data_IF_736693957736
#
_entry.id   IF_736693957736
#
_cell.length_a   1.000
_cell.length_b   1.000
_cell.length_c   1.000
_cell.angle_alpha   90.00
_cell.angle_beta   90.00
_cell.angle_gamma   90.00
#
_symmetry.space_group_name_H-M   'P 1'
#
loop_
_entity.id
_entity.type
_entity.pdbx_description
1 polymer ?
#
# COMPACT_ATOMS: atom_id res chain seq x y z
N UNK A 1 40.34 15.59 54.40
CA UNK A 1 41.20 14.27 53.77
C UNK A 1 39.60 13.62 54.14
N UNK A 2 38.81 12.62 53.44
CA UNK A 2 38.74 11.74 52.26
C UNK A 2 38.53 10.28 53.44
N UNK A 3 37.49 9.26 53.18
CA UNK A 3 37.12 9.09 51.67
C UNK A 3 35.74 7.94 52.24
N UNK A 4 34.65 8.37 51.53
CA UNK A 4 33.96 7.32 50.77
C UNK A 4 33.93 6.94 49.94
N UNK A 5 34.04 4.84 49.61
CA UNK A 5 34.20 4.27 48.49
C UNK A 5 33.41 3.29 48.68
N UNK A 6 32.87 2.56 47.74
CA UNK A 6 32.25 1.57 47.79
C UNK A 6 30.70 1.65 47.34
N UNK A 7 30.14 2.08 46.45
CA UNK A 7 28.88 1.82 45.65
C UNK A 7 29.40 1.61 44.17
N UNK A 8 30.34 1.76 43.15
CA UNK A 8 30.60 1.90 42.10
C UNK A 8 30.38 0.33 41.39
N UNK A 9 30.72 -0.55 41.49
CA UNK A 9 30.94 -2.13 41.22
C UNK A 9 29.61 -2.48 40.41
N UNK A 10 28.60 -2.31 41.03
CA UNK A 10 26.94 -2.94 40.95
C UNK A 10 26.59 -2.64 39.52
N UNK A 11 27.24 -1.25 39.73
CA UNK A 11 26.52 -0.36 38.43
C UNK A 11 26.61 -0.20 37.13
N UNK A 12 27.95 -0.63 37.27
CA UNK A 12 28.48 -0.92 36.23
C UNK A 12 28.65 -2.11 35.54
N UNK A 13 28.64 -3.49 36.23
CA UNK A 13 28.51 -4.72 35.31
C UNK A 13 26.86 -4.94 34.95
N UNK A 14 25.79 -4.04 36.04
CA UNK A 14 24.20 -4.26 35.30
C UNK A 14 24.25 -3.42 34.09
N UNK A 15 25.41 -2.18 33.51
CA UNK A 15 25.16 -1.84 32.41
C UNK A 15 25.47 -2.49 31.45
N UNK A 16 26.97 -3.09 31.50
CA UNK A 16 27.59 -4.35 30.68
C UNK A 16 26.19 -5.32 30.23
N UNK A 17 25.62 -5.63 31.37
CA UNK A 17 25.12 -7.27 31.01
C UNK A 17 23.55 -6.47 30.23
N UNK A 18 23.15 -4.91 30.21
CA UNK A 18 22.31 -4.40 29.26
C UNK A 18 22.59 -4.60 28.36
N UNK A 19 23.82 -3.55 27.84
CA UNK A 19 23.98 -3.61 27.07
C UNK A 19 24.97 -4.87 26.12
N UNK A 20 25.17 -5.80 26.77
CA UNK A 20 25.15 -7.50 26.15
C UNK A 20 24.08 -7.79 25.96
N UNK A 21 23.18 -7.81 26.44
CA UNK A 21 21.15 -8.60 26.45
C UNK A 21 21.08 -7.53 24.97
N UNK A 22 20.64 -6.24 25.04
CA UNK A 22 20.30 -5.55 23.77
C UNK A 22 20.70 -5.33 22.80
N UNK A 23 22.82 -5.46 22.57
CA UNK A 23 23.15 -6.35 21.72
C UNK A 23 22.93 -7.59 21.10
N UNK A 24 22.60 -8.67 21.98
CA UNK A 24 22.63 -9.93 21.31
C UNK A 24 21.26 -9.59 20.95
N UNK A 25 20.05 -8.78 21.40
CA UNK A 25 18.80 -8.73 20.81
C UNK A 25 18.53 -8.23 19.36
N UNK A 26 19.32 -7.25 19.55
CA UNK A 26 19.87 -6.74 17.86
C UNK A 26 20.33 -7.21 17.07
N UNK A 27 21.73 -8.41 17.43
CA UNK A 27 22.01 -9.34 16.51
C UNK A 27 21.24 -10.48 16.10
N UNK A 28 20.19 -11.12 17.18
CA UNK A 28 19.12 -11.89 17.05
C UNK A 28 18.27 -11.32 15.57
N UNK A 29 17.34 -10.14 16.03
CA UNK A 29 16.60 -9.07 15.39
C UNK A 29 17.48 -8.79 13.87
N UNK A 30 18.56 -8.72 14.07
CA UNK A 30 19.48 -8.01 12.46
C UNK A 30 19.80 -9.45 11.59
N UNK A 31 20.26 -10.88 12.65
CA UNK A 31 20.53 -11.93 12.05
C UNK A 31 19.25 -12.65 11.21
N UNK A 32 17.94 -12.23 11.99
CA UNK A 32 16.61 -13.05 11.81
C UNK A 32 16.62 -12.28 10.03
N UNK A 33 16.73 -10.46 10.04
CA UNK A 33 16.36 -10.09 8.85
C UNK A 33 17.73 -9.87 7.89
N UNK A 34 18.72 -10.28 8.07
CA UNK A 34 20.18 -10.82 7.18
C UNK A 34 20.23 -12.16 7.11
N UNK A 35 19.69 -13.51 6.69
CA UNK A 35 20.09 -14.68 6.70
C UNK A 35 20.03 -14.58 5.19
N UNK A 36 21.43 -14.71 4.74
CA UNK A 36 22.34 -14.16 3.28
C UNK A 36 22.72 -15.30 2.78
N UNK A 37 21.75 -16.38 1.87
CA UNK A 37 22.58 -16.49 0.94
C UNK A 37 24.12 -17.42 0.96
N UNK A 38 23.59 -18.70 1.24
CA UNK A 38 25.22 -19.68 1.06
C UNK A 38 24.41 -20.47 -0.48
N UNK A 39 24.89 -19.29 -1.86
CA UNK A 39 24.77 -20.37 -3.00
C UNK A 39 25.81 -21.30 -2.96
N UNK A 40 24.75 -22.93 -2.94
CA UNK A 40 25.38 -24.26 -3.21
C UNK A 40 23.80 -24.76 -3.87
N UNK A 41 24.48 -24.80 -5.19
CA UNK A 41 23.35 -25.58 -6.33
C UNK A 41 22.36 -25.98 -6.01
N UNK A 42 21.04 -25.64 -6.61
CA UNK A 42 20.00 -26.39 -7.18
C UNK A 42 18.84 -26.49 -5.47
N UNK A 43 17.38 -26.57 -5.98
CA UNK A 43 16.34 -26.06 -5.28
C UNK A 43 16.42 -25.42 -4.41
N UNK A 44 16.33 -24.22 -4.30
CA UNK A 44 15.97 -22.98 -3.59
C UNK A 44 14.26 -22.72 -3.02
N UNK A 45 14.09 -23.18 -2.08
CA UNK A 45 12.46 -22.89 -1.63
C UNK A 45 11.83 -21.72 -1.66
N UNK A 46 10.88 -21.93 -2.33
CA UNK A 46 10.25 -20.19 -2.61
C UNK A 46 8.76 -19.71 -1.19
N UNK A 47 9.20 -20.74 -0.22
CA UNK A 47 7.95 -20.30 0.71
C UNK A 47 8.41 -19.52 1.74
N UNK A 48 9.42 -19.00 2.16
CA UNK A 48 9.85 -18.18 3.14
C UNK A 48 8.53 -16.80 2.71
N UNK A 49 8.71 -15.81 1.47
CA UNK A 49 7.40 -15.20 1.07
C UNK A 49 6.47 -15.44 1.12
N UNK A 50 5.65 -16.73 1.42
CA UNK A 50 4.15 -16.90 0.85
C UNK A 50 3.62 -17.12 2.24
N UNK A 51 4.56 -16.99 3.72
CA UNK A 51 3.67 -16.72 4.91
C UNK A 51 3.14 -15.97 5.14
N UNK A 52 3.46 -14.72 5.01
CA UNK A 52 2.76 -12.97 5.20
C UNK A 52 1.78 -12.84 4.49
N UNK A 53 0.32 -13.11 4.16
CA UNK A 53 -0.86 -12.77 3.42
C UNK A 53 -1.67 -11.63 3.98
N UNK A 54 -2.82 -12.09 5.09
CA UNK A 54 -3.47 -11.10 5.29
C UNK A 54 -3.11 -9.97 6.28
N UNK A 55 -3.43 -8.96 5.72
CA UNK A 55 -2.92 -7.96 6.90
C UNK A 55 -0.85 -7.84 7.24
N UNK A 56 -0.28 -8.69 6.87
CA UNK A 56 0.99 -8.77 7.05
C UNK A 56 1.23 -9.75 7.80
N UNK A 57 0.24 -10.46 8.23
CA UNK A 57 0.37 -11.46 9.30
C UNK A 57 0.79 -13.17 8.51
N UNK A 58 1.43 -13.52 9.78
CA UNK A 58 1.76 -14.75 9.74
C UNK A 58 1.00 -16.23 9.64
N UNK A 59 0.45 -16.27 7.87
CA UNK A 59 -0.49 -17.82 7.46
C UNK A 59 0.60 -19.16 8.33
N UNK A 60 0.21 -19.53 9.48
CA UNK A 60 0.02 -20.91 9.64
C UNK A 60 -0.31 -21.76 8.84
N UNK A 61 0.61 -22.06 7.68
CA UNK A 61 0.06 -23.26 6.73
C UNK A 61 -0.79 -24.90 7.04
N UNK A 62 -0.49 -25.10 8.36
CA UNK A 62 -0.58 -26.52 9.26
C UNK A 62 -2.60 -26.27 9.90
N UNK A 63 -2.67 -24.91 10.00
CA UNK A 63 -4.08 -24.82 10.72
C UNK A 63 -4.68 -23.91 9.55
N UNK A 64 -4.12 -23.28 8.74
CA UNK A 64 -5.02 -22.03 7.86
C UNK A 64 -5.60 -20.83 8.27
N UNK A 65 -4.91 -20.54 9.66
CA UNK A 65 -5.31 -19.50 10.51
C UNK A 65 -4.24 -18.21 10.62
N UNK A 66 -4.16 -17.11 11.05
CA UNK A 66 -3.34 -15.99 10.75
C UNK A 66 -3.09 -16.19 12.20
N UNK A 67 -1.75 -15.55 12.81
CA UNK A 67 -1.36 -15.60 13.97
C UNK A 67 -0.89 -14.05 14.21
N UNK A 68 -1.61 -13.29 14.86
CA UNK A 68 -1.71 -11.67 14.88
C UNK A 68 -0.61 -11.10 16.69
N UNK A 69 -0.13 -12.59 17.43
CA UNK A 69 0.53 -12.13 18.55
C UNK A 69 -0.51 -12.32 19.66
N UNK A 70 -1.45 -11.87 20.15
CA UNK A 70 -2.21 -12.64 20.88
C UNK A 70 -3.70 -13.39 20.77
N UNK A 71 -3.94 -13.41 19.55
CA UNK A 71 -4.71 -14.19 19.08
C UNK A 71 -4.32 -15.38 17.89
N UNK A 72 -5.00 -16.41 17.42
CA UNK A 72 -5.02 -16.74 16.24
C UNK A 72 -6.75 -16.27 15.54
N UNK A 73 -6.25 -15.31 14.33
CA UNK A 73 -7.57 -15.65 13.55
C UNK A 73 -7.57 -16.42 12.07
N UNK A 74 -9.34 -17.20 12.53
CA UNK A 74 -9.62 -17.84 11.20
C UNK A 74 -10.32 -16.91 10.41
N UNK A 75 -9.70 -16.92 8.74
CA UNK A 75 -10.01 -15.83 7.75
C UNK A 75 -10.91 -16.90 7.15
N UNK A 76 -11.33 -17.92 7.18
CA UNK A 76 -12.30 -18.42 6.45
C UNK A 76 -13.86 -18.06 7.12
N UNK A 77 -13.56 -18.00 8.59
CA UNK A 77 -15.03 -17.70 9.49
C UNK A 77 -15.30 -16.35 9.56
N UNK A 78 -13.90 -15.56 9.38
CA UNK A 78 -13.73 -14.59 9.88
C UNK A 78 -13.56 -14.24 11.43
N UNK A 79 -13.60 -14.86 12.35
CA UNK A 79 -13.56 -14.97 13.85
C UNK A 79 -11.91 -14.92 14.32
N UNK A 80 -11.74 -14.57 15.81
CA UNK A 80 -11.12 -14.78 16.62
C UNK A 80 -10.93 -16.71 17.52
N UNK A 81 -9.86 -17.15 17.32
CA UNK A 81 -10.20 -18.80 17.83
C UNK A 81 -10.03 -18.50 19.47
N UNK A 82 -10.02 -17.22 19.89
CA UNK A 82 -9.75 -16.92 21.30
C UNK A 82 -10.80 -15.73 21.59
N UNK A 83 -11.08 -16.14 22.74
CA UNK A 83 -11.58 -14.43 23.85
C UNK A 83 -10.57 -13.35 23.57
N UNK A 84 -11.33 -12.58 23.51
CA UNK A 84 -10.83 -10.93 23.06
C UNK A 84 -9.66 -10.90 24.89
N UNK A 85 -8.65 -10.81 25.32
CA UNK A 85 -8.42 -10.00 26.02
C UNK A 85 -8.61 -8.85 26.84
N UNK A 86 -8.98 -7.61 25.96
CA UNK A 86 -9.77 -7.12 26.09
C UNK A 86 -10.92 -6.62 25.90
N UNK A 87 -11.91 -7.83 26.17
CA UNK A 87 -13.39 -7.67 25.74
C UNK A 87 -14.23 -7.16 26.27
N UNK A 88 -13.70 -6.74 27.97
CA UNK A 88 -14.41 -5.49 28.49
C UNK A 88 -14.67 -4.74 28.01
N UNK A 89 -13.99 -4.25 26.99
CA UNK A 89 -13.41 -2.51 26.42
C UNK A 89 -14.92 -2.50 25.22
N UNK A 90 -15.00 -3.60 24.74
CA UNK A 90 -15.88 -3.63 23.45
C UNK A 90 -17.43 -4.17 24.41
N UNK A 91 -18.40 -3.64 25.26
CA UNK A 91 -19.22 -3.80 25.92
C UNK A 91 -20.30 -3.86 24.45
N UNK A 92 -21.22 -5.20 24.40
CA UNK A 92 -22.01 -5.43 22.93
C UNK A 92 -21.40 -6.00 21.77
N UNK A 93 -20.17 -6.25 21.55
CA UNK A 93 -19.69 -6.74 20.99
C UNK A 93 -19.17 -8.73 20.95
N UNK A 94 -19.08 -9.09 20.21
CA UNK A 94 -18.64 -10.65 20.46
C UNK A 94 -17.50 -10.92 20.98
N UNK A 95 -16.64 -11.32 22.10
CA UNK A 95 -15.36 -11.00 22.03
C UNK A 95 -14.58 -11.68 21.37
N UNK A 96 -15.72 -12.57 19.92
CA UNK A 96 -14.54 -13.49 18.92
C UNK A 96 -14.29 -12.81 17.56
N UNK A 97 -15.13 -11.31 17.65
CA UNK A 97 -15.21 -10.50 16.83
C UNK A 97 -14.22 -10.18 16.28
N UNK A 98 -13.77 -9.96 14.52
CA UNK A 98 -12.82 -8.95 13.88
C UNK A 98 -12.85 -7.94 13.96
N UNK A 99 -12.24 -6.92 14.22
CA UNK A 99 -12.67 -5.39 13.74
C UNK A 99 -13.53 -4.84 14.03
N UNK A 100 -14.48 -5.11 14.61
CA UNK A 100 -15.76 -4.49 15.22
C UNK A 100 -17.00 -4.97 14.09
N UNK A 101 -16.45 -6.19 13.40
CA UNK A 101 -16.93 -6.73 12.42
C UNK A 101 -16.92 -5.68 10.81
N UNK A 102 -15.83 -4.60 10.77
CA UNK A 102 -15.64 -3.78 9.75
C UNK A 102 -13.98 -3.60 9.52
N UNK A 103 -13.15 -5.18 9.28
CA UNK A 103 -11.74 -5.46 8.67
C UNK A 103 -12.12 -3.99 7.50
N UNK A 104 -12.53 -3.44 6.49
CA UNK A 104 -12.05 -2.96 5.09
C UNK A 104 -12.02 -1.91 5.96
N UNK A 105 -12.52 -1.13 7.40
CA UNK A 105 -11.93 0.13 8.05
C UNK A 105 -10.95 -0.13 9.08
N UNK A 106 -11.15 -0.63 9.49
CA UNK A 106 -10.08 -0.95 11.58
C UNK A 106 -8.95 -1.94 10.94
N UNK A 107 -8.45 -2.32 11.30
CA UNK A 107 -7.28 -3.43 11.97
C UNK A 107 -7.07 -3.43 13.17
N UNK A 108 -6.86 -5.00 13.51
CA UNK A 108 -6.45 -4.98 15.00
C UNK A 108 -4.67 -6.00 14.86
N UNK A 109 -3.65 -4.92 14.97
CA UNK A 109 -2.72 -5.50 14.38
C UNK A 109 -2.03 -6.23 15.87
N UNK A 110 -2.37 -6.26 16.96
CA UNK A 110 -1.83 -6.89 17.83
C UNK A 110 -2.79 -8.29 18.41
N UNK A 111 -3.97 -8.70 17.80
CA UNK A 111 -5.10 -9.41 18.16
C UNK A 111 -5.15 -9.21 19.63
N UNK A 112 -5.40 -7.46 20.08
CA UNK A 112 -5.93 -6.82 21.19
C UNK A 112 -6.70 -5.73 21.07
N UNK A 113 -6.52 -4.73 20.09
CA UNK A 113 -6.92 -3.52 20.18
C UNK A 113 -7.40 -3.30 18.68
N UNK A 114 -8.45 -3.02 18.63
CA UNK A 114 -9.35 -2.61 16.67
C UNK A 114 -8.51 -1.29 16.74
N UNK A 115 -7.91 -0.66 15.92
CA UNK A 115 -7.51 0.51 15.90
C UNK A 115 -7.97 0.87 13.92
N UNK A 116 -8.00 2.33 14.00
CA UNK A 116 -8.40 3.11 12.30
C UNK A 116 -6.95 2.90 11.88
N UNK A 117 -6.99 2.74 10.55
CA UNK A 117 -5.48 2.71 10.00
C UNK A 117 -4.86 4.43 10.04
N UNK A 118 -3.71 4.28 10.18
CA UNK A 118 -2.41 5.28 10.09
C UNK A 118 -2.97 6.27 9.26
N UNK A 119 -2.84 7.43 9.81
CA UNK A 119 -2.50 8.45 8.65
C UNK A 119 -1.05 8.43 7.82
N UNK A 120 -1.23 8.75 6.74
CA UNK A 120 0.14 8.40 5.97
C UNK A 120 0.60 9.68 5.21
N UNK A 121 1.67 10.27 5.69
CA UNK A 121 2.50 11.21 4.78
C UNK A 121 3.20 11.31 3.41
N UNK A 122 3.37 11.70 2.67
CA UNK A 122 3.57 11.67 1.64
C UNK A 122 4.38 12.90 0.99
N UNK A 123 5.62 12.66 0.51
CA UNK A 123 6.71 13.80 -0.03
C UNK A 123 5.82 14.30 -0.84
N UNK A 124 5.50 15.96 -0.93
CA UNK A 124 4.46 16.54 -2.28
C UNK A 124 5.56 16.61 -3.67
N UNK A 125 6.44 16.19 -3.74
CA UNK A 125 7.32 16.83 -5.03
C UNK A 125 7.72 15.04 -5.51
N UNK A 126 7.83 13.92 -4.05
CA UNK A 126 8.26 12.51 -4.68
C UNK A 126 7.38 11.59 -4.88
N UNK A 127 6.21 11.96 -4.22
CA UNK A 127 4.87 11.04 -3.76
C UNK A 127 5.93 9.90 -2.38
N UNK A 128 6.93 9.74 -2.37
CA UNK A 128 7.89 9.08 -1.27
C UNK A 128 7.05 8.86 0.13
N UNK A 129 6.21 8.16 0.46
CA UNK A 129 6.26 7.78 2.29
C UNK A 129 7.35 8.43 3.07
N UNK A 130 7.08 9.28 3.50
CA UNK A 130 7.72 10.10 4.70
C UNK A 130 7.48 9.35 6.36
N UNK A 131 6.49 9.09 6.38
CA UNK A 131 5.63 8.38 7.83
C UNK A 131 4.39 8.64 8.44
N UNK A 132 4.32 8.56 9.36
CA UNK A 132 3.01 8.89 10.30
C UNK A 132 2.89 9.68 11.67
N UNK A 133 1.86 10.33 11.57
CA UNK A 133 1.77 10.88 12.89
C UNK A 133 0.73 10.80 13.94
N UNK A 134 0.75 9.25 14.15
CA UNK A 134 0.09 8.80 14.89
C UNK A 134 -1.48 8.90 15.38
N UNK A 135 -2.07 9.32 14.46
CA UNK A 135 -3.51 9.92 13.78
C UNK A 135 -3.69 8.82 13.68
N UNK A 136 -5.08 8.24 13.59
CA UNK A 136 -5.76 6.68 13.22
C UNK A 136 -7.02 7.39 12.06
N UNK A 137 -6.82 8.13 10.89
CA UNK A 137 -7.83 8.35 10.26
C UNK A 137 -7.92 8.07 8.69
N UNK A 138 -6.96 7.56 8.39
CA UNK A 138 -7.34 6.59 6.97
C UNK A 138 -6.73 7.68 6.09
N UNK A 139 -5.92 8.95 6.45
CA UNK A 139 -5.68 9.87 5.56
C UNK A 139 -4.31 9.87 4.89
N UNK A 140 -4.17 10.13 3.55
CA UNK A 140 -2.53 10.08 2.67
C UNK A 140 -3.30 11.93 3.00
N UNK A 141 -1.90 12.13 3.05
CA UNK A 141 -1.55 13.62 3.32
C UNK A 141 -0.32 13.89 2.58
N UNK A 142 -0.43 14.95 1.66
CA UNK A 142 1.35 15.38 0.94
C UNK A 142 1.94 17.11 1.83
N UNK A 143 2.95 16.41 2.20
CA UNK A 143 3.95 17.26 3.04
C UNK A 143 5.08 17.78 2.08
N UNK A 144 5.98 18.99 1.62
CA UNK A 144 7.60 19.10 1.74
C UNK A 144 8.27 18.04 2.99
N UNK A 145 9.01 17.43 2.31
CA UNK A 145 10.08 16.30 3.17
C UNK A 145 10.80 17.21 3.87
N UNK A 146 11.34 18.47 3.67
CA UNK A 146 11.88 19.18 4.99
C UNK A 146 11.26 19.63 5.65
N UNK A 147 9.92 19.97 5.35
CA UNK A 147 9.12 20.16 6.72
C UNK A 147 8.49 18.88 7.70
N UNK A 148 8.53 18.00 6.89
CA UNK A 148 8.37 16.58 7.75
C UNK A 148 9.56 16.46 8.79
N UNK A 149 10.51 16.25 8.17
CA UNK A 149 12.01 16.00 8.62
C UNK A 149 11.54 16.90 10.01
N UNK A 150 11.66 18.49 9.80
CA UNK A 150 11.75 19.31 10.77
C UNK A 150 11.32 19.31 12.10
N UNK A 151 9.65 19.11 11.56
CA UNK A 151 8.46 18.87 13.19
C UNK A 151 9.28 17.34 13.28
N UNK A 152 9.72 16.35 13.17
CA UNK A 152 10.02 15.18 13.48
C UNK A 152 11.10 15.48 14.61
N UNK A 153 12.34 15.87 13.79
CA UNK A 153 13.28 16.53 14.67
C UNK A 153 13.20 17.43 15.92
N UNK A 154 12.07 18.16 15.96
CA UNK A 154 11.99 19.33 16.76
C UNK A 154 10.88 18.67 18.07
N UNK A 155 10.50 17.62 17.54
CA UNK A 155 9.51 17.24 18.80
C UNK A 155 10.22 15.62 18.86
N UNK A 156 11.36 15.01 18.42
CA UNK A 156 11.69 13.68 18.68
C UNK A 156 11.25 12.75 18.48
N UNK A 157 10.24 12.72 17.29
CA UNK A 157 9.08 11.53 16.80
C UNK A 157 8.15 12.48 16.22
N UNK A 158 7.04 11.54 15.44
CA UNK A 158 5.85 11.87 14.89
C UNK A 158 4.68 11.88 15.78
N UNK A 159 4.77 11.05 16.73
CA UNK A 159 3.38 10.78 17.39
C UNK A 159 2.59 11.56 18.55
N UNK A 160 3.80 12.25 19.16
CA UNK A 160 3.06 13.20 19.88
C UNK A 160 2.12 13.91 19.51
N UNK A 161 1.33 14.63 20.20
CA UNK A 161 -0.04 15.42 19.95
C UNK A 161 0.36 16.74 19.37
N UNK A 162 1.51 17.48 20.05
CA UNK A 162 2.56 18.59 19.20
C UNK A 162 2.89 18.51 18.11
N UNK A 163 3.45 17.03 17.68
CA UNK A 163 4.04 16.32 16.18
C UNK A 163 2.90 16.87 14.97
N UNK A 164 1.80 15.74 15.59
CA UNK A 164 0.26 15.46 14.71
C UNK A 164 -0.42 17.01 14.49
N UNK A 165 -0.55 17.81 15.56
CA UNK A 165 -0.70 18.85 15.14
C UNK A 165 0.09 19.69 14.41
N UNK A 166 1.21 20.05 14.31
CA UNK A 166 2.12 20.52 13.42
C UNK A 166 2.35 20.49 11.70
N UNK A 167 2.15 18.47 12.02
CA UNK A 167 2.52 17.54 10.73
C UNK A 167 1.10 18.06 10.17
N UNK A 168 0.02 18.10 10.21
CA UNK A 168 -1.78 17.99 10.13
C UNK A 168 -1.79 19.69 9.39
N UNK A 169 -1.11 20.53 10.29
CA UNK A 169 -1.39 21.61 10.26
C UNK A 169 -0.21 22.46 8.73
N UNK A 170 0.97 21.71 8.62
CA UNK A 170 1.68 21.75 7.59
C UNK A 170 1.62 20.89 6.64
N UNK A 171 0.44 20.26 5.89
CA UNK A 171 -0.21 19.13 5.17
C UNK A 171 -1.12 19.39 4.61
N UNK A 172 -1.32 18.77 2.99
CA UNK A 172 -2.90 18.60 2.28
C UNK A 172 -3.26 17.54 2.19
N UNK A 173 -4.61 17.24 2.71
CA UNK A 173 -5.11 15.89 2.10
C UNK A 173 -5.20 15.55 0.61
N UNK A 174 -4.37 15.14 0.75
CA UNK A 174 -4.75 14.04 -0.82
C UNK A 174 -5.98 13.36 -1.15
N UNK A 175 -7.42 14.00 -2.17
CA UNK A 175 -8.03 13.42 -2.32
C UNK A 175 -8.39 12.91 -3.79
N UNK A 176 -8.99 11.57 -4.32
CA UNK A 176 -9.78 11.38 -5.51
C UNK A 176 -10.20 11.53 -5.96
N UNK A 177 -10.00 12.39 -7.56
CA UNK A 177 -11.11 12.65 -8.54
C UNK A 177 -11.78 11.49 -8.96
N UNK A 178 -12.73 10.92 -8.16
CA UNK A 178 -13.14 9.96 -8.64
C UNK A 178 -14.54 10.04 -9.79
N UNK A 179 -14.75 10.79 -10.02
CA UNK A 179 -15.65 11.47 -11.53
C UNK A 179 -14.64 11.41 -12.36
N UNK A 180 -13.87 11.90 -12.90
CA UNK A 180 -12.66 11.86 -13.63
C UNK A 180 -12.39 10.36 -14.14
N UNK A 181 -11.88 9.85 -12.76
CA UNK A 181 -11.36 8.12 -13.05
C UNK A 181 -12.16 7.64 -13.34
N UNK A 182 -13.51 7.69 -12.81
CA UNK A 182 -14.59 6.51 -13.12
C UNK A 182 -14.98 6.67 -14.70
N UNK A 183 -14.72 7.80 -15.17
CA UNK A 183 -15.28 8.10 -16.71
C UNK A 183 -14.04 7.93 -17.99
N UNK A 184 -12.93 8.49 -17.14
CA UNK A 184 -11.86 7.76 -18.20
C UNK A 184 -11.95 6.29 -18.29
N UNK A 185 -12.43 5.49 -17.40
CA UNK A 185 -11.53 4.33 -17.39
C UNK A 185 -13.34 3.55 -18.07
N UNK A 186 -14.33 4.00 -18.16
CA UNK A 186 -15.91 3.82 -18.80
C UNK A 186 -15.41 4.25 -20.42
N UNK A 187 -14.71 5.50 -20.45
CA UNK A 187 -14.22 5.89 -21.86
C UNK A 187 -13.90 4.30 -22.46
N UNK A 188 -12.47 4.20 -21.75
CA UNK A 188 -11.49 3.57 -22.89
C UNK A 188 -11.86 2.13 -22.67
N UNK A 189 -12.88 1.20 -21.69
CA UNK A 189 -13.59 0.00 -22.15
C UNK A 189 -14.21 0.38 -23.56
N UNK A 190 -15.41 1.49 -23.36
CA UNK A 190 -15.82 1.44 -24.50
C UNK A 190 -15.30 1.61 -25.74
N UNK A 191 -14.61 2.02 -25.48
CA UNK A 191 -13.97 2.75 -26.76
C UNK A 191 -12.91 1.37 -27.16
N UNK A 192 -12.25 0.95 -26.33
CA UNK A 192 -11.85 -0.90 -27.14
C UNK A 192 -12.75 -1.63 -27.26
N UNK A 193 -14.11 -1.76 -26.67
CA UNK A 193 -15.37 -2.80 -27.16
C UNK A 193 -15.78 -1.87 -28.56
N UNK A 194 -15.57 -1.03 -29.04
CA UNK A 194 -15.93 -0.78 -30.25
C UNK A 194 -15.15 -0.59 -31.10
N UNK A 195 -13.91 -0.35 -31.00
CA UNK A 195 -12.86 -0.14 -32.08
C UNK A 195 -11.83 -1.50 -31.49
N UNK A 196 -12.06 -2.79 -31.60
CA UNK A 196 -11.00 -4.25 -31.53
C UNK A 196 -9.62 -4.10 -31.43
N UNK A 197 -9.88 -2.67 -32.62
CA UNK A 197 -7.82 -2.76 -33.67
C UNK A 197 -6.80 -2.61 -32.62
N UNK A 198 -7.10 -1.78 -31.65
CA UNK A 198 -6.40 -1.06 -30.26
C UNK A 198 -6.81 -1.52 -29.14
N UNK A 199 -6.10 -1.48 -28.18
CA UNK A 199 -6.04 -1.50 -26.77
C UNK A 199 -5.84 0.20 -26.10
N UNK A 200 -6.24 0.37 -25.51
CA UNK A 200 -6.61 1.53 -24.80
C UNK A 200 -5.77 1.62 -23.42
N UNK A 201 -5.15 3.28 -23.09
CA UNK A 201 -4.04 3.03 -22.19
C UNK A 201 -4.77 4.15 -20.98
N UNK A 202 -4.56 4.42 -19.69
CA UNK A 202 -4.99 5.69 -18.67
C UNK A 202 -3.90 5.60 -17.72
N UNK A 203 -3.34 7.04 -17.53
CA UNK A 203 -2.47 7.45 -16.43
C UNK A 203 -3.40 7.37 -15.60
N UNK A 204 -3.22 7.02 -13.73
CA UNK A 204 -3.25 7.36 -12.84
C UNK A 204 -2.22 8.58 -12.35
N UNK A 205 -2.76 9.49 -12.10
CA UNK A 205 -1.96 10.79 -11.66
C UNK A 205 -2.00 11.30 -10.42
N UNK A 206 -0.54 12.07 -9.66
CA UNK A 206 -0.90 12.76 -8.31
C UNK A 206 -0.95 14.06 -9.43
N UNK A 207 -1.44 14.86 -8.91
CA UNK A 207 -1.53 15.76 -9.94
C UNK A 207 -1.62 17.13 -8.84
N UNK A 208 -1.22 18.29 -9.00
CA UNK A 208 -1.57 19.94 -8.53
C UNK A 208 -2.71 20.35 -8.74
N UNK A 209 -3.19 20.36 -7.66
CA UNK A 209 -4.71 21.70 -7.91
C UNK A 209 -4.65 22.49 -6.54
N UNK A 210 -4.81 24.03 -6.81
CA UNK A 210 -5.39 24.34 -6.18
C UNK A 210 -6.92 24.46 -5.74
N UNK A 211 -6.99 24.59 -4.72
CA UNK A 211 -8.39 24.29 -3.66
C UNK A 211 -9.20 25.66 -3.79
N UNK A 212 -10.03 25.34 -3.04
CA UNK A 212 -11.25 26.71 -2.98
C UNK A 212 -10.57 27.70 -2.46
N UNK A 213 -9.68 27.61 -1.86
CA UNK A 213 -9.05 28.91 -0.77
C UNK A 213 -7.59 29.10 -1.88
N UNK A 214 -7.35 28.75 -3.04
CA UNK A 214 -6.11 29.00 -3.92
C UNK A 214 -4.72 28.54 -3.59
N UNK A 215 -5.10 27.70 -2.32
CA UNK A 215 -3.71 26.77 -2.00
C UNK A 215 -3.43 25.63 -2.60
N UNK A 216 -2.38 25.51 -2.97
CA UNK A 216 -2.02 24.15 -3.59
C UNK A 216 -1.58 22.98 -2.55
N UNK A 217 -2.66 21.85 -3.25
CA UNK A 217 -2.56 20.77 -2.85
C UNK A 217 -2.66 19.44 -4.01
N UNK A 218 -2.16 18.64 -3.60
CA UNK A 218 -2.30 17.38 -4.71
C UNK A 218 -4.07 16.27 -4.69
N UNK A 219 -3.66 15.80 -5.88
CA UNK A 219 -5.33 14.45 -6.28
C UNK A 219 -4.94 13.43 -7.24
N UNK A 220 -5.60 12.94 -6.61
CA UNK A 220 -5.51 11.55 -7.69
C UNK A 220 -6.27 12.03 -9.10
N UNK A 221 -5.94 12.05 -10.09
CA UNK A 221 -6.79 12.05 -11.41
C UNK A 221 -5.95 11.21 -12.23
N UNK A 222 -6.93 11.50 -13.46
CA UNK A 222 -6.51 10.65 -14.64
C UNK A 222 -6.01 11.17 -15.84
N UNK A 223 -5.36 10.88 -16.50
CA UNK A 223 -4.68 11.23 -17.87
C UNK A 223 -5.18 10.11 -19.36
N UNK A 224 -6.07 10.10 -20.00
CA UNK A 224 -6.26 9.06 -21.35
C UNK A 224 -4.81 8.79 -22.03
N UNK A 225 -4.44 8.04 -22.21
CA UNK A 225 -2.93 7.74 -22.83
C UNK A 225 -3.65 7.46 -24.87
N UNK A 226 -2.45 7.39 -25.11
CA UNK A 226 -2.23 6.85 -26.70
C UNK A 226 -3.05 5.45 -27.04
N UNK A 227 -3.36 4.99 -27.93
CA UNK A 227 -3.57 3.95 -28.44
C UNK A 227 -2.31 3.08 -28.02
N UNK A 228 -2.59 1.54 -27.53
CA UNK A 228 -2.02 0.72 -27.52
C UNK A 228 -1.46 -0.19 -28.68
N UNK A 229 -0.84 -0.76 -28.35
CA UNK A 229 -0.29 -2.34 -29.43
C UNK A 229 -1.01 -3.04 -28.75
N UNK A 230 -1.61 -4.52 -29.44
CA UNK A 230 -1.76 -5.41 -28.85
C UNK A 230 -0.30 -6.28 -28.07
N UNK A 231 -1.32 -6.55 -26.78
CA UNK A 231 -0.25 -7.23 -26.35
C UNK A 231 0.69 -6.37 -25.01
N UNK A 232 0.98 -4.84 -25.24
CA UNK A 232 2.46 -4.59 -25.03
C UNK A 232 1.41 -3.13 -24.21
N UNK A 233 1.59 -3.22 -22.86
CA UNK A 233 1.23 -2.01 -22.28
C UNK A 233 2.93 -0.88 -22.23
N UNK A 234 2.57 -0.51 -23.38
CA UNK A 234 3.45 1.22 -23.29
C UNK A 234 3.27 2.11 -22.30
N UNK A 235 3.45 1.81 -21.28
CA UNK A 235 3.74 3.02 -20.10
C UNK A 235 4.77 4.44 -20.69
N UNK A 236 4.31 5.41 -21.33
CA UNK A 236 4.79 6.61 -22.06
C UNK A 236 5.09 7.46 -20.81
N UNK A 237 5.58 6.80 -19.67
CA UNK A 237 5.83 8.19 -18.24
C UNK A 237 7.62 7.82 -18.82
N UNK A 238 7.89 8.97 -17.90
CA UNK A 238 9.42 9.21 -17.92
C UNK A 238 10.17 8.72 -16.81
N UNK A 239 11.27 8.21 -16.48
CA UNK A 239 11.36 8.34 -15.25
C UNK A 239 12.39 9.33 -14.93
N UNK A 240 12.40 10.72 -13.96
CA UNK A 240 13.16 11.41 -13.67
C UNK A 240 14.38 11.19 -12.65
N UNK A 241 14.99 11.96 -12.92
CA UNK A 241 16.38 11.81 -11.91
C UNK A 241 16.03 11.01 -10.48
N UNK A 242 15.21 11.18 -9.68
CA UNK A 242 15.26 10.80 -8.04
C UNK A 242 14.37 9.77 -8.89
N UNK A 243 14.24 8.68 -9.83
CA UNK A 243 13.54 7.54 -10.22
C UNK A 243 12.10 7.33 -9.88
N UNK A 244 11.74 8.85 -10.24
CA UNK A 244 10.09 9.07 -10.18
C UNK A 244 9.47 9.38 -11.44
N UNK A 245 8.06 8.39 -11.54
CA UNK A 245 7.45 8.12 -13.07
C UNK A 245 6.76 9.39 -12.87
N UNK A 246 6.88 10.20 -13.91
CA UNK A 246 6.51 11.27 -14.54
C UNK A 246 5.77 11.53 -15.44
N UNK A 247 4.44 12.46 -15.77
CA UNK A 247 3.84 12.44 -17.12
C UNK A 247 2.93 13.87 -17.24
N UNK A 248 3.76 15.03 -17.89
CA UNK A 248 3.14 16.26 -17.91
C UNK A 248 3.36 16.96 -16.79
N UNK A 249 4.22 16.74 -16.06
CA UNK A 249 4.66 17.37 -14.66
C UNK A 249 3.81 16.52 -13.50
N UNK A 250 2.99 15.79 -13.65
CA UNK A 250 2.37 14.71 -12.73
C UNK A 250 3.04 13.51 -11.81
N UNK A 251 2.86 13.43 -10.84
CA UNK A 251 3.45 12.00 -10.59
C UNK A 251 2.78 10.77 -11.14
N UNK A 252 3.02 10.31 -12.02
CA UNK A 252 2.28 8.55 -12.09
C UNK A 252 2.07 7.88 -11.28
N UNK A 253 0.97 7.13 -10.50
CA UNK A 253 0.91 6.32 -9.53
C UNK A 253 0.45 5.26 -9.76
N UNK A 254 0.10 5.00 -10.95
CA UNK A 254 -0.12 3.62 -11.86
C UNK A 254 -0.55 3.48 -13.11
N UNK A 255 -1.19 3.11 -14.13
CA UNK A 255 -1.23 2.21 -15.29
C UNK A 255 -2.55 1.41 -15.59
N UNK A 256 -3.65 2.22 -15.98
CA UNK A 256 -4.89 0.94 -16.90
C UNK A 256 -5.06 0.69 -17.88
N UNK A 257 -4.68 -0.47 -18.46
CA UNK A 257 -5.13 -0.82 -19.83
C UNK A 257 -6.05 -1.59 -19.49
N UNK A 258 -6.63 -1.51 -21.25
CA UNK A 258 -8.07 -2.79 -21.60
C UNK A 258 -7.32 -3.86 -22.78
N UNK A 259 -7.74 -4.96 -22.52
CA UNK A 259 -8.07 -6.22 -23.41
C UNK A 259 -8.69 -6.09 -24.92
N UNK A 260 -8.43 -5.80 -25.80
CA UNK A 260 -9.29 -6.45 -27.01
C UNK A 260 -9.53 -8.34 -27.57
N UNK A 261 -10.25 -8.22 -28.52
CA UNK A 261 -11.08 -9.61 -28.20
C UNK A 261 -9.75 -10.76 -28.98
N UNK A 262 -10.15 -11.69 -27.85
CA UNK A 262 -8.93 -12.78 -27.60
C UNK A 262 -8.45 -13.81 -29.06
N UNK A 263 -9.34 -13.09 -30.30
CA UNK A 263 -9.03 -14.58 -31.12
C UNK A 263 -7.33 -14.39 -32.41
N UNK A 264 -6.86 -12.74 -31.95
CA UNK A 264 -5.36 -12.91 -32.50
C UNK A 264 -4.35 -12.96 -31.46
N UNK A 265 -4.22 -13.40 -30.17
CA UNK A 265 -3.42 -14.11 -29.36
C UNK A 265 -2.08 -13.83 -28.84
N UNK A 266 -2.32 -12.60 -28.28
CA UNK A 266 -1.56 -12.21 -27.28
C UNK A 266 -1.85 -11.57 -25.78
N UNK A 267 -3.14 -11.60 -25.78
CA UNK A 267 -3.79 -11.13 -24.34
C UNK A 267 -3.90 -12.59 -23.58
N UNK A 268 -3.33 -11.84 -22.34
CA UNK A 268 -3.92 -12.85 -21.51
C UNK A 268 -5.01 -12.60 -20.49
N UNK A 269 -6.43 -13.49 -20.01
CA UNK A 269 -7.56 -13.17 -18.81
C UNK A 269 -6.73 -12.32 -18.05
N UNK A 270 -7.05 -11.37 -17.41
CA UNK A 270 -5.90 -10.99 -15.92
C UNK A 270 -4.74 -10.12 -15.99
N UNK A 271 -3.66 -10.03 -15.51
CA UNK A 271 -2.42 -9.37 -15.50
C UNK A 271 -1.42 -10.51 -16.64
N UNK A 272 -0.49 -9.77 -17.51
CA UNK A 272 0.55 -10.69 -17.90
C UNK A 272 1.70 -10.50 -17.11
N UNK A 273 2.88 -11.17 -18.08
CA UNK A 273 3.89 -10.79 -17.34
C UNK A 273 4.85 -9.34 -18.02
N UNK A 274 3.97 -9.18 -19.00
CA UNK A 274 4.52 -7.78 -19.18
C UNK A 274 3.83 -6.31 -18.76
N UNK A 275 2.70 -6.22 -17.84
CA UNK A 275 2.27 -5.86 -16.58
C UNK A 275 3.04 -5.95 -15.53
N UNK A 276 3.75 -7.06 -15.22
CA UNK A 276 4.79 -7.35 -14.12
C UNK A 276 5.71 -6.34 -14.22
N UNK A 277 6.23 -6.54 -15.27
CA UNK A 277 7.56 -6.16 -15.93
C UNK A 277 7.38 -4.27 -16.07
N UNK A 278 6.59 -4.09 -16.13
CA UNK A 278 6.29 -2.46 -16.25
C UNK A 278 6.03 -1.94 -14.57
N UNK A 279 4.97 -2.78 -13.90
CA UNK A 279 4.80 -2.44 -13.06
C UNK A 279 6.46 -2.70 -11.88
N UNK A 280 6.64 -3.10 -12.15
CA UNK A 280 8.23 -3.27 -11.13
C UNK A 280 9.06 -2.40 -11.98
N UNK A 281 9.13 -2.48 -13.35
CA UNK A 281 9.95 -1.04 -14.28
C UNK A 281 9.80 0.78 -13.17
N UNK A 282 8.86 0.52 -13.12
CA UNK A 282 7.95 1.92 -13.06
C UNK A 282 7.90 2.60 -11.47
N UNK A 283 8.02 1.38 -11.09
CA UNK A 283 7.28 1.35 -9.48
C UNK A 283 6.20 1.80 -8.99
N UNK A 284 5.18 1.01 -9.82
CA UNK A 284 3.69 1.34 -10.07
C UNK A 284 2.66 0.18 -9.74
N UNK A 285 1.26 0.53 -9.64
CA UNK A 285 0.60 -0.79 -9.81
C UNK A 285 -0.06 -0.86 -11.58
N UNK A 286 -0.02 -1.42 -12.17
CA UNK A 286 -1.07 -1.96 -13.29
C UNK A 286 -2.20 -2.77 -13.40
N UNK A 287 -3.40 -2.02 -13.77
CA UNK A 287 -4.77 -2.49 -13.89
C UNK A 287 -4.72 -2.93 -15.37
N UNK A 288 -5.47 -4.01 -15.27
CA UNK A 288 -5.80 -4.66 -16.78
C UNK A 288 -7.27 -4.78 -16.67
N UNK A 289 -8.10 -4.07 -17.84
CA UNK A 289 -9.44 -4.71 -17.77
C UNK A 289 -9.81 -5.56 -18.81
N UNK A 290 -10.84 -6.89 -18.40
CA UNK A 290 -11.34 -7.32 -19.26
C UNK A 290 -12.25 -6.97 -20.54
N UNK A 291 -12.02 -6.23 -21.08
CA UNK A 291 -12.91 -5.81 -22.34
C UNK A 291 -13.45 -6.58 -23.52
N UNK A 292 -12.27 -7.80 -23.54
CA UNK A 292 -12.57 -8.40 -24.62
C UNK A 292 -14.13 -9.68 -24.47
N UNK A 293 -14.62 -9.28 -23.01
CA UNK A 293 -16.02 -9.44 -22.82
C UNK A 293 -16.74 -9.11 -23.61
N UNK A 294 -16.85 -8.38 -24.53
CA UNK A 294 -17.69 -7.09 -25.14
C UNK A 294 -18.81 -6.38 -24.10
N UNK A 295 -18.51 -6.64 -23.01
CA UNK A 295 -19.59 -5.94 -22.01
C UNK A 295 -19.10 -4.32 -21.85
N UNK A 296 -19.86 -3.72 -22.07
CA UNK A 296 -20.24 -2.38 -21.99
C UNK A 296 -20.35 -1.90 -20.89
N UNK A 297 -19.51 -0.68 -19.90
CA UNK A 297 -19.16 -0.24 -18.76
C UNK A 297 -21.05 0.53 -18.92
N UNK A 298 -21.70 0.38 -17.80
CA UNK A 298 -22.60 0.86 -17.26
C UNK A 298 -22.79 1.47 -15.79
N UNK A 299 -24.20 1.60 -15.48
CA UNK A 299 -23.89 2.19 -13.52
C UNK A 299 -23.84 0.69 -12.88
N UNK A 300 -24.30 -0.61 -13.33
CA UNK A 300 -24.57 -1.68 -12.59
C UNK A 300 -23.79 -2.44 -13.19
N UNK A 301 -23.19 -2.62 -14.12
CA UNK A 301 -22.43 -3.25 -14.98
C UNK A 301 -21.11 -3.31 -15.60
N UNK A 302 -19.94 -3.91 -15.62
CA UNK A 302 -18.95 -3.97 -16.65
C UNK A 302 -18.02 -5.16 -16.25
N UNK A 303 -17.08 -5.24 -17.05
CA UNK A 303 -15.78 -5.97 -17.31
C UNK A 303 -15.25 -6.29 -15.88
N UNK A 304 -14.33 -6.94 -15.74
CA UNK A 304 -13.46 -7.54 -14.40
C UNK A 304 -12.27 -6.69 -14.64
N UNK A 305 -11.55 -6.08 -13.93
CA UNK A 305 -10.68 -5.47 -13.67
C UNK A 305 -9.67 -6.45 -12.70
N UNK A 306 -8.24 -6.56 -12.86
CA UNK A 306 -7.48 -6.62 -12.48
C UNK A 306 -5.82 -5.93 -11.99
N UNK A 307 -5.29 -7.09 -11.05
CA UNK A 307 -3.86 -5.71 -11.16
C UNK A 307 -2.95 -6.16 -10.55
N UNK A 308 -1.47 -6.12 -10.77
CA UNK A 308 -0.27 -6.24 -10.13
C UNK A 308 -0.03 -5.49 -10.02
N UNK A 309 0.75 -5.22 -8.87
CA UNK A 309 1.79 -4.30 -7.81
C UNK A 309 3.09 -4.80 -8.04
N UNK A 310 3.66 -3.50 -7.81
CA UNK A 310 5.17 -2.90 -8.39
C UNK A 310 5.86 -4.02 -7.59
N UNK A 311 5.75 -4.67 -6.21
CA UNK A 311 6.96 -5.44 -5.99
C UNK A 311 5.76 -7.05 -6.97
N UNK A 312 5.14 -7.47 -7.34
CA UNK A 312 5.12 -8.38 -8.79
C UNK A 312 3.25 -9.20 -7.85
N UNK A 313 2.83 -8.76 -7.16
CA UNK A 313 1.94 -9.75 -6.48
C UNK A 313 0.87 -9.31 -7.52
N UNK A 314 0.36 -10.82 -7.75
CA UNK A 314 -0.83 -10.41 -9.15
C UNK A 314 -2.21 -10.24 -8.24
N UNK A 315 -3.26 -9.33 -8.68
CA UNK A 315 -4.67 -9.75 -7.98
C UNK A 315 -5.80 -10.10 -8.92
N UNK A 316 -6.68 -10.64 -9.36
CA UNK A 316 -7.99 -11.03 -9.79
C UNK A 316 -8.69 -10.71 -9.25
N UNK A 317 -9.40 -9.97 -10.11
CA UNK A 317 -11.10 -9.15 -10.15
C UNK A 317 -10.92 -8.47 -8.53
N UNK A 318 -10.20 -7.60 -8.46
CA UNK A 318 -10.09 -6.03 -7.61
C UNK A 318 -11.76 -5.02 -7.70
N UNK A 319 -12.53 -5.41 -8.24
CA UNK A 319 -13.38 -4.95 -8.92
C UNK A 319 -14.14 -4.95 -10.45
N UNK A 320 -14.92 -3.62 -10.87
CA UNK A 320 -15.43 -3.57 -12.29
C UNK A 320 -15.47 -2.56 -12.87
N UNK A 321 -15.43 -2.15 -14.22
CA UNK A 321 -15.25 -1.11 -14.12
C UNK A 321 -16.59 -0.12 -13.75
N UNK A 322 -17.53 -0.15 -13.22
CA UNK A 322 -18.32 0.71 -12.67
C UNK A 322 -18.49 0.25 -11.12
N UNK A 323 -17.74 -0.79 -10.25
CA UNK A 323 -17.51 -0.94 -9.38
C UNK A 323 -16.03 -1.13 -8.59
N UNK A 324 -15.28 0.16 -9.09
CA UNK A 324 -13.79 0.29 -8.89
C UNK A 324 -13.46 1.57 -7.55
N UNK A 325 -12.02 0.90 -7.37
CA UNK A 325 -11.66 2.36 -6.12
C UNK A 325 -10.38 2.46 -6.96
N UNK A 326 -9.97 2.00 -8.26
CA UNK A 326 -8.36 2.22 -8.77
C UNK A 326 -7.16 3.32 -8.25
N UNK A 327 -8.58 4.35 -8.76
CA UNK A 327 -7.69 5.71 -7.97
C UNK A 327 -6.89 6.08 -6.66
N UNK A 328 -7.20 5.43 -5.64
CA UNK A 328 -7.25 4.93 -4.16
C UNK A 328 -6.33 4.33 -4.10
N UNK A 329 -6.55 3.14 -4.60
CA UNK A 329 -5.86 1.95 -4.88
C UNK A 329 -4.65 1.69 -5.00
N UNK A 330 -4.15 2.84 -6.52
CA UNK A 330 -3.06 2.90 -6.82
C UNK A 330 -2.52 4.03 -6.11
N UNK A 331 -2.68 5.05 -5.00
CA UNK A 331 -2.45 6.20 -4.30
C UNK A 331 -1.29 5.26 -2.99
N UNK A 332 -2.70 4.26 -2.09
CA UNK A 332 -1.88 3.06 -1.52
C UNK A 332 -0.98 2.37 -1.71
N UNK A 333 -0.81 1.57 -3.33
CA UNK A 333 0.10 0.73 -3.50
C UNK A 333 1.48 1.50 -4.08
N UNK A 334 1.59 3.20 -4.05
CA UNK A 334 2.53 3.62 -4.10
C UNK A 334 3.34 3.84 -3.45
N UNK A 335 5.07 3.11 -3.71
CA UNK A 335 5.90 3.61 -2.68
C UNK A 335 5.79 3.44 -1.34
N UNK A 336 5.50 2.20 -1.10
CA UNK A 336 5.58 1.89 0.59
C UNK A 336 4.36 2.44 1.46
N UNK A 337 3.22 2.96 1.18
CA UNK A 337 2.57 3.11 1.74
C UNK A 337 1.71 1.86 2.11
N UNK A 338 1.78 1.22 3.23
CA UNK A 338 1.09 -0.34 3.40
C UNK A 338 -0.21 -0.15 4.10
#
# INVERSE_FOLDING_TARGET
MQGFFHLQGSYVLVKEALQKLKSNLKLKQEKLIFREEIFLNGYGDHRAFEQYKFNAKELDEETGNYYYGARYYDPKWSVWLSVDPLAEKYPGWSPYNYTLQNPVRYVDPTGMVVENPDDYYIDSKTGKLLGQDGANTDKIRTIDANTFNNVKANNNGTTSSQATEQLQANSSLVTVNKNQVDSDITTINNETISDQSAERQLYLLLSYKQDDNGNWAQEVTSEIGQKGTDGLTSFGAVINNDGIPMKNGSIVLGGVHTHNKLSDRKNAPGTSILDKNTAQGFGVSIYAIDSYTGQKATPTSGPAMHRVTSDGTQTNNIGTTNQNNVGMDALKNFRGIK
#
